data_IF_698431477176
#
_entry.id   IF_698431477176
#
_cell.length_a   1.000
_cell.length_b   1.000
_cell.length_c   1.000
_cell.angle_alpha   90.00
_cell.angle_beta   90.00
_cell.angle_gamma   90.00
#
_symmetry.space_group_name_H-M   'P 1'
#
loop_
_entity.id
_entity.type
_entity.pdbx_description
1 polymer ?
#
# COMPACT_ATOMS: atom_id res chain seq x y z
N UNK A 1 -18.90 -14.75 -1.82
CA UNK A 1 -17.81 -13.02 -1.29
C UNK A 1 -18.93 -12.20 -2.17
N UNK A 2 -18.73 -11.00 -1.68
CA UNK A 2 -19.20 -9.66 -2.38
C UNK A 2 -18.02 -9.06 -3.58
N UNK A 3 -19.57 -8.37 -4.33
CA UNK A 3 -18.58 -7.68 -5.49
C UNK A 3 -17.88 -6.98 -5.15
N UNK A 4 -17.55 -5.80 -3.72
CA UNK A 4 -16.92 -5.05 -3.45
C UNK A 4 -15.52 -6.27 -2.75
N UNK A 5 -15.74 -6.90 -1.76
CA UNK A 5 -14.84 -7.93 -1.40
C UNK A 5 -14.05 -8.18 -2.78
N UNK A 6 -14.59 -8.88 -3.39
CA UNK A 6 -13.58 -9.33 -5.22
C UNK A 6 -13.13 -8.37 -5.66
N UNK A 7 -13.65 -7.61 -5.73
CA UNK A 7 -12.72 -5.97 -6.33
C UNK A 7 -11.29 -5.67 -5.56
N UNK A 8 -11.42 -5.80 -4.39
CA UNK A 8 -10.41 -5.21 -3.75
C UNK A 8 -9.75 -7.00 -3.81
N UNK A 9 -9.92 -7.72 -3.82
CA UNK A 9 -9.12 -8.69 -3.80
C UNK A 9 -8.35 -8.75 -4.94
N UNK A 10 -9.07 -8.46 -5.74
CA UNK A 10 -8.28 -8.60 -7.45
C UNK A 10 -7.37 -7.00 -7.38
N UNK A 11 -7.69 -6.04 -6.92
CA UNK A 11 -6.48 -5.15 -6.83
C UNK A 11 -5.08 -5.34 -5.76
N UNK A 12 -5.51 -5.88 -4.91
CA UNK A 12 -4.50 -6.63 -4.31
C UNK A 12 -3.75 -7.34 -4.90
N UNK A 13 -4.07 -8.53 -5.82
CA UNK A 13 -3.33 -9.64 -6.67
C UNK A 13 -2.48 -8.44 -7.52
N UNK A 14 -3.34 -7.49 -8.13
CA UNK A 14 -2.65 -7.06 -9.66
C UNK A 14 -1.24 -6.33 -8.61
N UNK A 15 -1.69 -5.57 -7.41
CA UNK A 15 -0.28 -4.91 -7.06
C UNK A 15 0.51 -5.84 -6.67
N UNK A 16 0.27 -7.01 -6.07
CA UNK A 16 1.12 -8.12 -5.86
C UNK A 16 2.13 -8.85 -6.93
N UNK A 17 1.31 -8.94 -7.94
CA UNK A 17 1.94 -9.13 -9.11
C UNK A 17 2.77 -7.97 -9.79
N UNK A 18 2.37 -7.13 -10.18
CA UNK A 18 3.00 -5.65 -10.78
C UNK A 18 4.47 -5.73 -9.68
N UNK A 19 4.64 -5.65 -8.44
CA UNK A 19 5.67 -5.61 -7.07
C UNK A 19 6.52 -6.60 -7.73
N UNK A 20 6.14 -7.93 -8.00
CA UNK A 20 7.12 -8.79 -7.93
C UNK A 20 7.11 -8.93 -9.52
N UNK A 21 6.99 -8.55 -10.33
CA UNK A 21 7.34 -8.28 -11.89
C UNK A 21 8.12 -6.80 -12.02
N UNK A 22 8.90 -6.25 -11.03
CA UNK A 22 9.11 -5.16 -10.83
C UNK A 22 10.81 -5.36 -10.44
N UNK A 23 10.96 -5.81 -8.82
CA UNK A 23 11.74 -5.77 -7.91
C UNK A 23 11.95 -6.71 -6.56
N UNK A 24 10.32 -6.82 -6.01
CA UNK A 24 9.80 -7.37 -4.75
C UNK A 24 9.26 -8.97 -4.94
N UNK A 25 10.28 -9.32 -5.20
CA UNK A 25 9.88 -11.21 -5.67
C UNK A 25 8.53 -11.94 -4.27
N UNK A 26 8.70 -11.23 -3.13
CA UNK A 26 8.31 -12.18 -1.83
C UNK A 26 7.14 -11.34 -1.95
N UNK A 27 6.57 -9.95 -2.57
CA UNK A 27 5.76 -9.01 -2.14
C UNK A 27 4.19 -10.31 -2.13
N UNK A 28 3.53 -10.23 -0.98
CA UNK A 28 2.42 -11.27 -0.92
C UNK A 28 1.33 -10.19 -0.53
N UNK A 29 0.12 -10.72 -0.29
CA UNK A 29 -1.56 -10.26 0.03
C UNK A 29 -1.24 -11.22 1.80
N UNK A 30 -1.52 -9.73 2.22
CA UNK A 30 -1.50 -10.32 4.12
C UNK A 30 -2.84 -10.82 3.93
N UNK A 31 -3.17 -12.31 5.07
CA UNK A 31 -4.53 -13.57 4.93
C UNK A 31 -5.19 -12.30 5.93
N UNK A 32 -6.34 -12.32 5.76
CA UNK A 32 -7.14 -12.03 7.08
C UNK A 32 -7.27 -12.18 8.08
N UNK A 33 -7.02 -11.41 9.35
CA UNK A 33 -7.26 -12.11 10.92
C UNK A 33 -5.57 -12.30 11.29
N UNK A 34 -4.81 -11.56 11.09
CA UNK A 34 -3.30 -11.72 11.67
C UNK A 34 -3.70 -10.88 12.89
N UNK A 35 -3.20 -11.63 13.78
CA UNK A 35 -3.44 -10.55 15.33
C UNK A 35 -3.55 -9.46 15.70
N UNK A 36 -2.51 -8.23 14.55
CA UNK A 36 -2.55 -7.40 14.34
C UNK A 36 -2.34 -6.81 12.98
N UNK A 37 -3.28 -5.45 13.04
CA UNK A 37 -3.59 -5.19 11.27
C UNK A 37 -2.25 -4.22 10.92
N UNK A 38 -1.79 -4.82 9.71
CA UNK A 38 -0.26 -4.71 9.63
C UNK A 38 -0.20 -4.57 7.46
N UNK A 39 -1.72 -3.74 7.48
CA UNK A 39 -1.68 -3.56 5.57
C UNK A 39 -2.14 -5.02 4.96
N UNK A 40 -2.81 -4.26 3.67
CA UNK A 40 -2.79 -5.19 2.80
C UNK A 40 -2.03 -6.26 2.38
N UNK A 41 -0.58 -5.37 1.74
CA UNK A 41 0.31 -5.93 0.86
C UNK A 41 1.39 -6.03 1.90
N UNK A 42 2.38 -7.30 1.62
CA UNK A 42 3.67 -7.32 2.40
C UNK A 42 4.72 -7.77 1.49
N UNK A 43 6.52 -8.40 2.13
CA UNK A 43 7.44 -8.48 1.21
C UNK A 43 8.01 -7.25 0.47
N UNK A 44 7.50 -5.95 0.87
CA UNK A 44 8.42 -5.01 0.39
C UNK A 44 9.49 -4.46 1.93
N UNK A 45 10.41 -4.65 2.08
CA UNK A 45 11.00 -4.52 3.35
C UNK A 45 11.09 -3.02 4.26
N UNK A 46 10.40 -3.10 5.71
CA UNK A 46 10.44 -1.75 6.28
C UNK A 46 8.85 -0.81 5.54
N UNK A 47 7.91 -1.70 4.34
CA UNK A 47 7.38 -0.58 4.19
C UNK A 47 5.95 -1.34 4.29
N UNK A 48 5.29 -0.84 4.68
CA UNK A 48 3.52 -1.39 4.88
C UNK A 48 2.66 -0.40 3.73
N UNK A 49 1.83 -1.36 3.13
CA UNK A 49 0.95 -0.78 1.70
C UNK A 49 -0.56 -1.29 2.05
N UNK A 50 -1.20 -0.37 1.82
CA UNK A 50 -2.35 -0.39 2.03
C UNK A 50 -3.39 -0.22 0.30
N UNK A 51 -4.14 -1.49 0.07
CA UNK A 51 -4.97 -1.05 -0.85
C UNK A 51 -6.07 -1.15 -1.22
N UNK A 52 -6.90 0.07 -1.81
CA UNK A 52 -8.02 0.64 -2.08
C UNK A 52 -8.42 0.72 -3.29
N UNK A 53 -9.15 0.11 -3.29
CA UNK A 53 -10.21 -0.17 -5.12
C UNK A 53 -11.82 0.44 -4.33
N UNK A 54 -11.68 1.48 -4.09
CA UNK A 54 -13.06 2.17 -4.08
C UNK A 54 -14.25 3.21 -4.79
N UNK A 55 -15.02 3.68 -5.17
CA UNK A 55 -15.52 4.38 -5.58
C UNK A 55 -15.82 5.90 -5.03
N UNK A 56 -15.42 5.85 -3.90
CA UNK A 56 -15.30 7.38 -3.39
C UNK A 56 -13.81 7.11 -2.81
N UNK A 57 -13.08 8.39 -3.40
CA UNK A 57 -11.53 8.48 -2.71
C UNK A 57 -12.10 9.26 -1.23
N UNK A 58 -11.45 8.09 -0.20
CA UNK A 58 -11.54 9.27 1.09
C UNK A 58 -9.74 9.07 2.09
N UNK A 59 -9.12 9.75 1.34
CA UNK A 59 -7.42 10.06 1.14
C UNK A 59 -7.28 10.38 2.50
N UNK A 60 -7.60 10.94 3.43
CA UNK A 60 -7.30 11.29 4.84
C UNK A 60 -7.62 9.60 5.75
N UNK A 61 -8.85 9.10 5.67
CA UNK A 61 -9.40 8.08 6.29
C UNK A 61 -8.27 7.02 5.75
N UNK A 62 -7.71 6.82 5.09
CA UNK A 62 -7.22 5.93 4.33
C UNK A 62 -5.43 6.20 4.42
N UNK A 63 -4.96 7.18 4.54
CA UNK A 63 -3.84 7.05 5.17
C UNK A 63 -3.60 7.38 6.20
N UNK A 64 -4.89 7.82 7.50
CA UNK A 64 -4.54 7.45 8.80
C UNK A 64 -4.59 6.09 9.42
N UNK A 65 -4.66 5.19 8.57
CA UNK A 65 -5.76 3.86 8.84
C UNK A 65 -3.86 3.21 7.99
N UNK A 66 -3.03 3.51 6.83
CA UNK A 66 -2.14 3.01 6.80
C UNK A 66 -0.83 3.57 8.00
N UNK A 67 -1.36 4.41 8.25
CA UNK A 67 -0.08 4.84 9.64
C UNK A 67 -0.18 4.32 10.34
N UNK A 68 -1.73 3.74 11.16
CA UNK A 68 -1.50 2.90 12.23
C UNK A 68 -0.97 1.70 12.24
N UNK A 69 -1.33 0.98 10.44
CA UNK A 69 -0.73 -0.25 9.96
C UNK A 69 0.89 -0.49 10.25
N UNK A 70 1.59 0.96 9.62
CA UNK A 70 2.75 1.35 9.29
C UNK A 70 3.38 0.86 11.12
N UNK A 71 2.32 1.81 12.40
CA UNK A 71 3.28 1.53 13.46
C UNK A 71 2.51 0.28 14.10
N UNK A 72 1.87 -0.59 13.64
CA UNK A 72 2.01 -2.44 14.09
C UNK A 72 2.77 -3.05 13.80
N UNK A 73 3.33 -2.87 12.41
CA UNK A 73 4.19 -3.36 11.49
C UNK A 73 5.85 -2.93 11.96
N UNK A 74 5.95 -1.86 12.17
CA UNK A 74 7.43 -0.97 12.78
C UNK A 74 8.21 -0.59 11.71
N UNK A 75 6.95 -0.67 11.02
CA UNK A 75 7.79 -0.41 9.35
C UNK A 75 7.83 1.38 9.46
N UNK A 76 8.91 1.46 8.78
CA UNK A 76 9.23 3.36 8.61
C UNK A 76 8.58 3.58 7.38
N UNK A 77 7.66 3.40 6.56
CA UNK A 77 6.85 3.97 5.58
C UNK A 77 5.39 3.07 5.62
N UNK A 78 4.43 3.58 5.65
CA UNK A 78 3.13 3.82 5.29
C UNK A 78 2.75 4.43 4.00
N UNK A 79 2.07 3.72 3.09
CA UNK A 79 1.50 4.30 2.04
C UNK A 79 0.27 3.67 1.24
N UNK A 80 -0.68 4.65 0.81
CA UNK A 80 -2.03 3.85 0.28
C UNK A 80 -1.50 3.95 -1.31
N UNK A 81 -2.14 2.60 -1.83
CA UNK A 81 -2.18 2.18 -3.05
C UNK A 81 -3.18 2.08 -3.33
N UNK A 82 -3.87 3.21 -3.94
CA UNK A 82 -5.17 2.97 -4.53
C UNK A 82 -5.69 2.94 -6.11
N UNK A 83 -6.81 2.27 -6.27
CA UNK A 83 -6.94 2.03 -7.98
C UNK A 83 -7.11 3.54 -8.61
N UNK A 84 -6.35 3.74 -9.78
CA UNK A 84 -7.00 4.92 -10.62
C UNK A 84 -7.86 4.43 -11.34
N UNK A 85 -9.21 5.39 -11.38
CA UNK A 85 -10.27 4.75 -12.00
C UNK A 85 -10.02 4.28 -13.73
N UNK A 86 -10.83 3.75 -14.41
CA UNK A 86 -10.36 3.53 -15.57
C UNK A 86 -9.05 2.84 -15.86
N UNK A 87 -8.10 2.46 -14.94
CA UNK A 87 -7.23 1.75 -15.21
C UNK A 87 -6.95 0.33 -15.01
N UNK A 88 -6.23 -0.75 -15.65
CA UNK A 88 -6.11 -2.00 -15.02
C UNK A 88 -5.19 -2.63 -14.29
N UNK A 89 -3.98 -1.78 -14.71
CA UNK A 89 -2.36 -1.87 -14.10
C UNK A 89 -2.53 -1.65 -12.96
N UNK A 90 -1.69 -2.09 -11.85
CA UNK A 90 -1.32 -1.17 -10.85
C UNK A 90 -0.48 -0.15 -10.81
N UNK A 91 0.39 -0.62 -12.06
CA UNK A 91 1.49 0.71 -12.74
C UNK A 91 0.39 2.00 -12.59
N UNK A 92 -0.19 2.34 -13.34
CA UNK A 92 -1.33 3.45 -13.55
C UNK A 92 -1.95 4.00 -12.21
N UNK A 93 -1.93 2.95 -10.89
CA UNK A 93 -2.31 3.54 -9.77
C UNK A 93 -2.15 4.51 -8.99
N UNK A 94 -2.67 5.31 -8.11
CA UNK A 94 -1.78 6.21 -7.23
C UNK A 94 -1.50 5.80 -6.28
N UNK A 95 -0.45 6.06 -5.04
CA UNK A 95 0.32 5.93 -4.25
C UNK A 95 0.63 7.35 -3.62
N UNK A 96 -0.11 7.00 -2.50
CA UNK A 96 -0.98 8.68 -1.61
C UNK A 96 0.19 8.45 -0.20
N UNK A 97 0.66 9.71 0.43
CA UNK A 97 1.21 9.31 1.53
C UNK A 97 1.12 10.98 2.03
N UNK A 98 1.19 11.37 3.36
CA UNK A 98 1.40 13.17 3.71
C UNK A 98 2.60 13.32 3.27
N UNK A 99 3.08 14.70 2.80
CA UNK A 99 3.91 15.51 3.10
C UNK A 99 5.60 15.25 3.57
N UNK A 100 5.12 14.44 5.13
CA UNK A 100 6.53 14.22 5.94
C UNK A 100 6.26 12.61 5.37
N UNK A 101 5.58 11.99 5.33
CA UNK A 101 6.18 10.74 4.75
C UNK A 101 6.84 10.61 3.32
N UNK A 102 6.43 11.84 2.51
CA UNK A 102 7.35 11.88 0.95
C UNK A 102 8.60 12.11 1.31
N UNK A 103 8.85 13.33 2.38
CA UNK A 103 10.58 13.72 2.47
C UNK A 103 10.99 12.72 3.70
N UNK A 104 10.44 11.72 4.46
CA UNK A 104 11.01 10.71 4.49
C UNK A 104 11.97 9.54 3.60
N UNK A 105 10.68 9.39 2.93
CA UNK A 105 10.90 8.99 1.58
C UNK A 105 12.21 9.40 0.86
N UNK A 106 12.08 10.61 0.62
CA UNK A 106 13.46 11.21 -0.12
C UNK A 106 14.50 11.14 0.97
N UNK A 107 14.29 11.52 2.06
CA UNK A 107 15.95 11.14 2.73
C UNK A 107 16.61 9.68 2.35
N UNK A 108 15.35 8.74 2.14
CA UNK A 108 16.38 7.49 2.98
C UNK A 108 16.88 7.27 0.85
N UNK A 109 16.05 7.49 -0.26
CA UNK A 109 16.31 7.27 -1.37
C UNK A 109 17.19 8.25 -2.02
N UNK A 110 17.95 9.46 -1.57
CA UNK A 110 18.59 10.55 -1.99
C UNK A 110 19.92 10.10 -0.86
N UNK A 111 19.68 9.08 0.21
CA UNK A 111 21.03 9.23 0.87
C UNK A 111 20.99 10.15 1.83
N UNK A 112 19.96 11.08 2.29
CA UNK A 112 19.78 12.15 2.92
C UNK A 112 20.22 13.47 3.09
N UNK A 113 19.57 14.52 2.92
CA UNK A 113 19.83 15.70 3.24
C UNK A 113 20.63 15.87 4.86
N UNK A 114 21.65 16.28 5.10
CA UNK A 114 22.37 16.44 6.64
C UNK A 114 21.53 17.58 7.46
#
# INVERSE_FOLDING_TARGET
MSANKDKGSAWERAIVEYLRGAAWPHAERRLAGSVKDRGDIAGVPGVVIEAKNTARTELAAWVAEAEVERLHDGAWLGVVWHKRRGKASAADGYVTMTGEQFTRLLAQATGGAR
#
